data_IF_764920996773
#
_entry.id   IF_764920996773
#
_cell.length_a   1.000
_cell.length_b   1.000
_cell.length_c   1.000
_cell.angle_alpha   90.00
_cell.angle_beta   90.00
_cell.angle_gamma   90.00
#
_symmetry.space_group_name_H-M   'P 1'
#
loop_
_entity.id
_entity.type
_entity.pdbx_description
1 polymer ?
#
# COMPACT_ATOMS: atom_id res chain seq x y z
N UNK A 1 23.85 -6.55 -17.58
CA UNK A 1 22.75 -7.10 -17.55
C UNK A 1 21.47 -6.61 -18.15
N UNK A 2 20.83 -7.22 -18.73
CA UNK A 2 19.58 -6.48 -19.54
C UNK A 2 18.51 -5.99 -18.00
N UNK A 3 17.78 -4.86 -18.58
CA UNK A 3 16.81 -4.73 -17.40
C UNK A 3 15.93 -5.21 -17.20
N UNK A 4 15.39 -5.49 -16.36
CA UNK A 4 13.87 -6.52 -15.52
C UNK A 4 13.06 -5.77 -14.84
N UNK A 5 12.33 -5.22 -15.58
CA UNK A 5 11.17 -4.74 -15.09
C UNK A 5 10.26 -5.49 -14.02
N UNK A 6 10.27 -6.70 -13.87
CA UNK A 6 9.32 -7.30 -12.76
C UNK A 6 10.62 -7.13 -11.56
N UNK A 7 11.76 -7.48 -11.76
CA UNK A 7 12.35 -7.51 -10.41
C UNK A 7 12.55 -5.74 -10.40
N UNK A 8 12.75 -5.14 -10.99
CA UNK A 8 12.54 -3.43 -11.00
C UNK A 8 11.72 -3.15 -10.15
N UNK A 9 10.39 -3.20 -10.25
CA UNK A 9 8.96 -2.94 -9.75
C UNK A 9 9.06 -3.89 -8.17
N UNK A 10 9.45 -4.86 -8.31
CA UNK A 10 9.34 -5.64 -6.82
C UNK A 10 10.20 -5.01 -5.91
N UNK A 11 11.38 -4.98 -6.45
CA UNK A 11 12.22 -3.75 -5.23
C UNK A 11 11.91 -2.60 -5.13
N UNK A 12 11.35 -1.88 -6.33
CA UNK A 12 10.92 -0.74 -5.46
C UNK A 12 9.46 -0.87 -4.73
N UNK A 13 8.63 -1.45 -4.73
CA UNK A 13 7.80 -2.00 -3.62
C UNK A 13 7.76 -2.60 -2.22
N UNK A 14 9.51 -2.75 -2.25
CA UNK A 14 10.06 -3.36 -1.29
C UNK A 14 10.35 -2.41 -0.29
N UNK A 15 10.98 -1.31 -1.21
CA UNK A 15 11.89 -0.17 -0.55
C UNK A 15 10.79 0.82 0.21
N UNK A 16 9.35 1.02 -0.68
CA UNK A 16 8.02 1.58 -0.50
C UNK A 16 8.02 1.07 1.58
N UNK A 17 7.99 -0.18 1.50
CA UNK A 17 7.60 -0.58 2.74
C UNK A 17 8.68 -0.49 3.69
N UNK A 18 8.72 1.01 4.50
CA UNK A 18 9.93 1.35 5.53
C UNK A 18 9.09 1.54 6.65
N UNK A 19 9.64 2.08 7.78
CA UNK A 19 9.81 2.62 8.69
C UNK A 19 10.79 3.64 9.47
N UNK A 20 11.10 4.89 9.47
CA UNK A 20 12.11 5.56 9.91
C UNK A 20 11.40 5.76 11.89
N UNK A 21 12.20 5.33 12.51
CA UNK A 21 12.25 5.43 13.61
C UNK A 21 12.60 6.49 14.18
N UNK A 22 13.46 7.70 13.56
CA UNK A 22 14.11 8.91 13.80
C UNK A 22 12.84 9.78 13.33
N UNK A 23 12.05 9.65 12.40
CA UNK A 23 10.91 10.71 12.01
C UNK A 23 9.71 10.23 12.72
N UNK A 24 10.08 8.41 12.88
CA UNK A 24 8.38 8.24 13.20
C UNK A 24 7.31 8.06 11.65
N UNK A 25 8.26 7.67 10.61
CA UNK A 25 7.61 7.81 9.29
C UNK A 25 7.21 6.50 8.96
N UNK A 26 6.61 6.22 8.05
CA UNK A 26 5.98 5.12 7.47
C UNK A 26 5.50 5.21 6.32
N UNK A 27 6.23 4.00 5.46
CA UNK A 27 6.09 4.27 4.13
C UNK A 27 4.83 3.25 4.21
N UNK A 28 3.70 3.54 3.47
CA UNK A 28 2.13 2.41 3.18
C UNK A 28 1.79 2.84 1.82
N UNK A 29 1.85 1.52 1.51
CA UNK A 29 1.41 0.97 -0.45
C UNK A 29 -0.03 0.56 -0.46
N UNK A 30 -0.85 1.32 -1.54
CA UNK A 30 -1.97 1.27 -1.41
C UNK A 30 -2.26 0.64 -3.23
N UNK A 31 -2.86 -0.73 -3.66
CA UNK A 31 -3.67 -0.97 -4.15
C UNK A 31 -4.65 -0.43 -4.74
N UNK A 32 -4.79 0.33 -6.00
CA UNK A 32 -5.91 0.84 -6.54
C UNK A 32 -6.67 0.46 -7.68
N UNK A 33 -7.87 -0.04 -7.85
CA UNK A 33 -9.22 -0.36 -8.10
C UNK A 33 -9.50 1.09 -8.91
N UNK A 34 -8.63 1.44 -10.16
CA UNK A 34 -9.01 2.45 -11.34
C UNK A 34 -10.18 2.64 -11.84
N UNK A 35 -11.08 1.76 -12.08
CA UNK A 35 -12.44 1.39 -12.66
C UNK A 35 -13.43 1.45 -11.44
N UNK A 36 -13.59 0.86 -10.20
CA UNK A 36 -14.51 1.25 -9.16
C UNK A 36 -13.95 2.70 -8.25
N UNK A 37 -12.70 3.19 -8.64
CA UNK A 37 -12.07 4.12 -8.43
C UNK A 37 -12.06 3.87 -6.58
N UNK A 38 -11.38 3.37 -5.87
CA UNK A 38 -11.30 2.45 -4.92
C UNK A 38 -10.34 1.94 -4.27
N UNK A 39 -9.42 2.52 -3.52
CA UNK A 39 -8.07 1.43 -2.52
C UNK A 39 -8.70 0.13 -2.34
N UNK A 40 -8.25 -0.92 -3.17
CA UNK A 40 -8.40 -2.29 -2.73
C UNK A 40 -7.77 -3.24 -1.51
N UNK A 41 -6.28 -3.19 -1.55
CA UNK A 41 -5.46 -3.41 -0.79
C UNK A 41 -4.48 -2.18 0.01
N UNK A 42 -4.22 -2.49 1.05
CA UNK A 42 -3.29 -1.87 1.62
C UNK A 42 -1.84 -2.65 2.47
N UNK A 43 -0.75 -1.91 2.34
CA UNK A 43 0.29 -2.93 2.74
C UNK A 43 1.21 -1.25 3.54
N UNK A 44 1.51 -2.08 4.71
CA UNK A 44 2.22 -1.02 5.90
C UNK A 44 3.21 -2.26 6.14
N UNK A 45 4.21 -1.29 7.29
CA UNK A 45 5.09 -2.31 8.29
C UNK A 45 4.34 -2.15 9.48
N UNK A 46 4.46 -3.27 10.26
CA UNK A 46 4.15 -3.50 11.96
C UNK A 46 5.42 -3.29 12.77
N UNK A 47 5.57 -1.70 13.77
CA UNK A 47 6.33 -1.57 14.07
C UNK A 47 6.86 -3.00 15.37
N UNK A 48 5.40 -3.10 15.91
CA UNK A 48 5.13 -3.69 17.19
C UNK A 48 6.16 -4.87 17.10
N UNK A 49 5.78 -5.82 15.86
CA UNK A 49 6.67 -7.24 15.95
C UNK A 49 7.83 -7.67 14.50
N UNK A 50 7.49 -5.54 14.19
CA UNK A 50 8.84 -6.04 12.98
C UNK A 50 8.08 -6.94 11.37
N UNK A 51 7.02 -6.49 11.50
CA UNK A 51 6.56 -7.70 10.26
C UNK A 51 5.90 -6.67 9.39
N UNK A 52 5.34 -7.31 8.26
CA UNK A 52 4.52 -6.66 7.16
C UNK A 52 3.13 -6.91 6.69
N UNK A 53 2.37 -6.41 6.93
CA UNK A 53 1.21 -7.04 6.65
C UNK A 53 -0.07 -6.55 5.48
N UNK A 54 -0.17 -7.20 4.82
CA UNK A 54 -1.13 -6.38 3.44
C UNK A 54 -3.10 -6.71 4.19
N UNK A 55 -3.31 -6.02 3.56
CA UNK A 55 -5.06 -5.97 4.14
C UNK A 55 -5.69 -5.76 2.80
N UNK A 56 -7.13 -6.33 2.44
CA UNK A 56 -8.15 -6.15 1.90
C UNK A 56 -9.32 -5.40 2.39
N UNK A 57 -9.64 -4.03 1.68
CA UNK A 57 -10.54 -3.47 2.00
C UNK A 57 -11.75 -3.82 1.96
N UNK A 58 -12.78 -3.81 3.52
CA UNK A 58 -14.17 -4.36 3.44
C UNK A 58 -14.96 -3.40 2.90
N UNK A 59 -14.76 -1.95 3.64
CA UNK A 59 -15.63 -0.85 3.43
C UNK A 59 -14.51 0.51 2.80
N UNK A 60 -15.38 1.20 2.43
CA UNK A 60 -14.72 2.39 1.72
C UNK A 60 -15.51 3.63 2.13
N UNK A 61 -14.81 4.81 2.23
CA UNK A 61 -15.34 6.49 2.79
C UNK A 61 -16.68 6.75 1.52
N UNK A 62 -17.40 6.90 2.31
CA UNK A 62 -18.50 7.59 1.27
C UNK A 62 -18.32 8.68 0.32
N UNK A 63 -17.17 9.38 0.56
CA UNK A 63 -16.81 10.78 0.53
C UNK A 63 -16.00 11.05 -1.17
N UNK A 64 -15.61 9.87 -1.74
CA UNK A 64 -14.60 9.43 -2.70
C UNK A 64 -14.47 11.31 -3.25
N UNK A 65 -13.83 11.90 -3.62
CA UNK A 65 -13.68 12.71 -4.50
C UNK A 65 -14.06 12.96 -5.72
N UNK A 66 -15.24 13.62 -6.15
CA UNK A 66 -16.13 14.07 -6.82
C UNK A 66 -15.29 14.72 -8.26
N UNK A 67 -13.96 14.41 -8.92
CA UNK A 67 -13.13 15.34 -9.66
C UNK A 67 -11.77 14.72 -10.24
N UNK A 68 -11.84 15.44 -12.08
CA UNK A 68 -10.34 14.74 -12.55
C UNK A 68 -9.39 15.39 -11.99
N UNK A 69 -9.67 16.62 -11.05
CA UNK A 69 -8.96 17.79 -10.46
C UNK A 69 -8.35 17.44 -9.36
N UNK A 70 -8.85 16.60 -8.37
CA UNK A 70 -8.19 16.31 -6.95
C UNK A 70 -7.25 14.98 -7.10
N UNK A 71 -5.72 15.55 -6.76
CA UNK A 71 -4.81 14.35 -7.24
C UNK A 71 -4.84 12.92 -7.00
N UNK A 72 -5.39 12.32 -6.23
CA UNK A 72 -6.16 11.24 -5.53
C UNK A 72 -7.69 10.72 -5.96
N UNK A 73 -8.35 10.67 -6.94
CA UNK A 73 -9.90 10.45 -7.25
C UNK A 73 -10.30 9.24 -6.63
N UNK A 74 -10.03 8.76 -5.65
CA UNK A 74 -10.54 6.98 -5.04
C UNK A 74 -11.16 7.14 -3.87
N UNK A 75 -12.08 6.49 -3.08
CA UNK A 75 -12.58 6.24 -2.51
C UNK A 75 -11.20 5.33 -1.48
N UNK A 76 -11.11 5.97 -0.23
CA UNK A 76 -10.29 5.10 0.53
C UNK A 76 -10.79 4.16 1.65
N UNK A 77 -10.00 3.04 2.18
CA UNK A 77 -10.64 2.24 3.01
C UNK A 77 -10.74 2.51 3.84
N UNK A 78 -12.12 2.12 4.52
CA UNK A 78 -12.60 2.78 6.04
C UNK A 78 -12.69 1.61 7.04
N UNK A 79 -12.65 0.21 6.36
CA UNK A 79 -12.32 -1.32 7.42
C UNK A 79 -11.72 -2.22 6.12
N UNK A 80 -10.95 -3.36 6.94
CA UNK A 80 -10.20 -4.15 6.18
C UNK A 80 -10.16 -5.45 7.27
N UNK A 81 -9.54 -6.28 6.32
CA UNK A 81 -9.17 -7.71 6.65
C UNK A 81 -8.12 -7.82 6.23
N UNK A 82 -7.08 -8.86 7.05
CA UNK A 82 -6.11 -9.47 6.75
C UNK A 82 -6.00 -9.90 5.49
N UNK A 83 -5.24 -9.91 4.74
CA UNK A 83 -5.23 -10.25 3.20
C UNK A 83 -3.84 -11.29 3.50
N UNK A 84 -2.63 -10.91 4.37
CA UNK A 84 -1.56 -11.71 4.63
C UNK A 84 -0.49 -11.11 5.53
N UNK A 85 -0.04 -11.86 6.22
CA UNK A 85 1.18 -11.03 6.48
C UNK A 85 2.51 -12.02 6.39
N UNK A 86 4.08 -11.11 6.53
CA UNK A 86 4.87 -11.55 5.83
C UNK A 86 6.33 -10.94 6.46
N UNK A 87 7.02 -11.89 7.03
CA UNK A 87 8.68 -11.85 7.89
C UNK A 87 9.44 -10.44 6.99
N UNK A 88 9.74 -10.34 5.42
CA UNK A 88 10.15 -9.21 5.11
C UNK A 88 9.79 -9.07 4.15
N UNK A 89 10.24 -7.44 3.61
CA UNK A 89 9.42 -6.48 2.41
C UNK A 89 9.62 -7.20 0.90
N UNK A 90 10.75 -8.01 0.53
CA UNK A 90 10.37 -8.84 -0.27
C UNK A 90 9.04 -9.72 -0.18
N UNK A 91 8.35 -10.35 0.55
CA UNK A 91 7.50 -11.39 0.44
C UNK A 91 6.41 -10.73 0.35
N UNK A 92 6.28 -9.27 1.01
CA UNK A 92 4.93 -8.35 1.08
C UNK A 92 5.05 -7.76 -0.26
N UNK A 93 5.84 -7.53 -1.48
CA UNK A 93 6.41 -6.77 -2.42
C UNK A 93 6.43 -7.78 -3.35
N UNK A 94 6.28 -9.20 -3.10
CA UNK A 94 5.95 -10.18 -4.31
C UNK A 94 4.66 -10.68 -4.45
N UNK A 95 3.43 -10.53 -2.92
CA UNK A 95 2.06 -10.58 -2.55
C UNK A 95 1.51 -8.99 -3.64
N UNK A 96 1.99 -7.72 -3.24
CA UNK A 96 1.20 -6.74 -4.24
C UNK A 96 1.19 -6.88 -5.51
N UNK A 97 2.93 -7.15 -5.84
CA UNK A 97 3.05 -7.38 -7.73
C UNK A 97 1.81 -8.44 -8.10
N UNK A 98 2.06 -9.41 -7.23
CA UNK A 98 1.14 -10.27 -7.86
C UNK A 98 -0.52 -10.08 -7.72
N UNK A 99 -0.65 -9.71 -6.78
CA UNK A 99 -2.30 -8.87 -6.56
C UNK A 99 -2.62 -7.79 -7.67
N UNK A 100 -1.78 -6.78 -7.58
CA UNK A 100 -1.66 -5.61 -9.09
C UNK A 100 -1.94 -5.94 -10.14
N UNK A 101 -0.80 -7.46 -10.64
CA UNK A 101 -0.98 -8.13 -11.50
C UNK A 101 -2.60 -8.53 -11.82
N UNK A 102 -3.12 -9.35 -11.12
CA UNK A 102 -4.01 -10.08 -10.96
C UNK A 102 -5.19 -9.86 -11.28
N UNK A 103 -5.28 -8.26 -10.88
CA UNK A 103 -6.81 -7.10 -10.60
C UNK A 103 -6.53 -6.27 -11.38
N UNK A 104 -5.23 -6.17 -11.85
CA UNK A 104 -5.36 -4.52 -12.68
C UNK A 104 -5.27 -3.63 -11.88
N UNK A 105 -4.61 -3.29 -10.95
CA UNK A 105 -4.51 -2.30 -9.59
C UNK A 105 -3.68 -1.66 -10.09
N UNK A 106 -3.47 -0.09 -9.49
CA UNK A 106 -2.43 0.62 -9.86
C UNK A 106 -1.93 1.00 -8.25
N UNK A 107 -0.45 1.26 -8.45
CA UNK A 107 0.11 1.10 -6.75
C UNK A 107 0.25 2.52 -6.60
N UNK A 108 -0.27 2.97 -5.61
CA UNK A 108 -0.13 4.09 -4.65
C UNK A 108 0.60 4.17 -3.48
N UNK A 109 1.62 5.44 -2.97
CA UNK A 109 2.30 5.44 -2.23
C UNK A 109 2.03 6.63 -1.11
N UNK A 110 1.88 6.17 0.12
CA UNK A 110 1.36 7.55 1.15
C UNK A 110 2.49 6.70 2.35
N UNK A 111 2.95 8.27 2.39
CA UNK A 111 3.82 8.68 3.67
C UNK A 111 2.76 8.90 5.02
N UNK A 112 3.08 8.24 6.15
CA UNK A 112 2.84 7.94 7.22
C UNK A 112 3.18 8.53 8.49
N UNK A 113 3.06 9.50 9.15
CA UNK A 113 3.52 9.92 10.80
C UNK A 113 3.04 9.15 11.40
N UNK A 114 3.92 8.62 12.41
CA UNK A 114 3.71 9.06 13.91
C UNK A 114 3.01 9.77 14.72
N UNK A 115 1.85 10.42 15.44
CA UNK A 115 0.79 11.17 15.68
C UNK A 115 1.85 11.24 17.20
N UNK A 116 2.75 12.67 17.12
CA UNK A 116 3.12 12.94 18.60
C UNK A 116 2.18 13.63 19.31
N UNK A 117 1.66 12.58 19.98
CA UNK A 117 0.06 12.95 21.25
C UNK A 117 1.08 13.86 21.63
N UNK A 118 0.25 15.22 21.32
CA UNK A 118 0.44 16.37 22.21
C UNK A 118 -0.41 16.27 23.90
#
# INVERSE_FOLDING_TARGET
MPFDGERFTQVLLAEALFYDEAYGALGSLSLIDAEARCERYLASFMPEDGTFVVEEATAWDDDAPEGEDEAIGYALATDSDEYGHYDNPEQAAEALFSLARSRNLQPSLTLLFEDEGV
#
